data_IF_521535368170
#
_entry.id   IF_521535368170
#
_cell.length_a   1.000
_cell.length_b   1.000
_cell.length_c   1.000
_cell.angle_alpha   90.00
_cell.angle_beta   90.00
_cell.angle_gamma   90.00
#
_symmetry.space_group_name_H-M   'P 1'
#
loop_
_entity.id
_entity.type
_entity.pdbx_description
1 polymer ?
#
# COMPACT_ATOMS: atom_id res chain seq x y z
N UNK A 1 -17.52 -1.16 29.64
CA UNK A 1 -17.60 -0.29 29.07
C UNK A 1 -18.76 -0.58 28.62
N UNK A 2 -19.81 0.54 28.41
CA UNK A 2 -21.42 0.46 27.52
C UNK A 2 -20.87 0.73 26.55
N UNK A 3 -21.34 -0.31 25.42
CA UNK A 3 -20.82 -0.27 24.06
C UNK A 3 -22.00 1.01 22.66
N UNK A 4 -21.52 1.85 22.46
CA UNK A 4 -22.02 2.90 21.66
C UNK A 4 -22.32 2.32 20.11
N UNK A 5 -23.64 2.37 20.16
CA UNK A 5 -24.14 2.09 18.98
C UNK A 5 -24.19 3.29 17.50
N UNK A 6 -23.44 2.86 16.57
CA UNK A 6 -23.46 3.74 15.57
C UNK A 6 -24.00 3.42 14.35
N UNK A 7 -25.15 4.73 13.79
CA UNK A 7 -25.89 3.70 12.40
C UNK A 7 -25.04 3.55 11.44
N UNK A 8 -25.68 3.29 10.21
CA UNK A 8 -25.03 2.62 9.09
C UNK A 8 -24.78 4.08 8.40
N UNK A 9 -25.18 5.09 8.68
CA UNK A 9 -24.78 6.23 7.81
C UNK A 9 -23.74 7.22 8.79
N UNK A 10 -23.42 7.04 9.72
CA UNK A 10 -22.35 7.27 10.54
C UNK A 10 -21.28 6.15 10.14
N UNK A 11 -21.27 5.23 10.06
CA UNK A 11 -20.19 4.13 9.93
C UNK A 11 -19.61 4.78 8.83
N UNK A 12 -20.65 4.92 7.91
CA UNK A 12 -20.07 4.87 6.25
C UNK A 12 -19.35 6.30 6.48
N UNK A 13 -19.90 7.42 7.14
CA UNK A 13 -19.08 8.96 7.00
C UNK A 13 -17.67 8.66 7.76
N UNK A 14 -17.86 7.83 9.06
CA UNK A 14 -16.46 7.66 9.73
C UNK A 14 -15.43 6.68 8.37
N UNK A 15 -15.61 5.86 7.94
CA UNK A 15 -14.99 4.86 7.46
C UNK A 15 -14.31 6.18 6.04
N UNK A 16 -15.33 6.54 5.37
CA UNK A 16 -15.13 7.62 4.31
C UNK A 16 -13.77 8.75 4.80
N UNK A 17 -14.48 9.34 6.09
CA UNK A 17 -13.70 10.74 6.72
C UNK A 17 -12.39 9.75 6.60
N UNK A 18 -12.10 8.80 7.15
CA UNK A 18 -10.36 7.62 8.16
C UNK A 18 -9.61 7.87 6.29
N UNK A 19 -10.28 7.84 5.26
CA UNK A 19 -9.87 7.36 4.08
C UNK A 19 -9.20 8.81 3.53
N UNK A 20 -9.92 9.82 3.73
CA UNK A 20 -9.12 11.16 3.70
C UNK A 20 -10.16 11.69 2.54
N UNK A 21 -11.35 11.20 2.26
CA UNK A 21 -12.46 11.56 1.56
C UNK A 21 -13.52 13.35 2.22
N UNK A 22 -13.26 13.07 3.25
CA UNK A 22 -13.49 14.68 3.84
C UNK A 22 -12.60 15.64 3.90
N UNK A 23 -11.39 15.29 3.13
CA UNK A 23 -10.21 16.33 3.10
C UNK A 23 -10.57 16.83 1.74
N UNK A 24 -10.38 18.39 1.69
CA UNK A 24 -10.24 19.23 0.17
C UNK A 24 -8.88 18.82 -0.58
N UNK A 25 -9.09 18.89 -1.67
CA UNK A 25 -7.90 18.51 -2.74
C UNK A 25 -6.82 19.89 -2.32
N UNK A 26 -5.52 19.77 -2.40
CA UNK A 26 -4.51 20.38 -2.65
C UNK A 26 -5.01 21.57 -3.56
N UNK A 27 -4.96 23.25 -3.11
CA UNK A 27 -4.95 24.39 -3.81
C UNK A 27 -3.86 24.04 -4.69
N UNK A 28 -3.70 24.37 -6.24
CA UNK A 28 -2.55 24.28 -7.63
C UNK A 28 -2.32 22.75 -7.39
N UNK A 29 -0.88 22.02 -7.74
CA UNK A 29 -0.05 21.43 -8.56
C UNK A 29 0.35 20.31 -6.79
N UNK A 30 -0.40 19.01 -7.39
CA UNK A 30 0.29 17.97 -6.12
C UNK A 30 1.81 18.09 -5.57
N UNK A 31 2.27 18.42 -4.65
CA UNK A 31 3.43 17.74 -4.48
C UNK A 31 3.91 16.33 -3.77
N UNK A 32 5.56 15.79 -3.48
CA UNK A 32 5.45 14.60 -2.93
C UNK A 32 4.66 14.85 -1.26
N UNK A 33 4.72 15.58 -1.01
CA UNK A 33 4.06 15.61 0.77
C UNK A 33 2.64 15.59 0.90
N UNK A 34 2.28 15.87 -0.74
CA UNK A 34 0.68 15.23 -0.30
C UNK A 34 0.35 14.08 -0.96
N UNK A 35 0.87 13.62 -1.41
CA UNK A 35 1.08 11.98 -1.74
C UNK A 35 1.58 11.32 -0.49
N UNK A 36 2.79 11.54 0.23
CA UNK A 36 3.37 10.48 1.12
C UNK A 36 2.29 11.14 2.27
N UNK A 37 1.66 12.06 3.03
CA UNK A 37 0.33 12.13 3.66
C UNK A 37 -0.80 11.54 3.27
N UNK A 38 -0.93 11.65 2.12
CA UNK A 38 -2.44 10.10 1.22
C UNK A 38 -2.17 9.25 2.21
N UNK A 39 -0.63 8.83 1.40
CA UNK A 39 -0.33 7.08 1.60
C UNK A 39 -0.48 6.78 3.54
N UNK A 40 -0.03 7.51 4.10
CA UNK A 40 0.54 7.56 5.58
C UNK A 40 -1.20 6.91 6.03
N UNK A 41 -2.10 8.22 5.75
CA UNK A 41 -3.50 7.97 6.30
C UNK A 41 -3.60 7.02 5.80
N UNK A 42 -3.98 6.16 4.54
CA UNK A 42 -4.43 5.05 3.80
C UNK A 42 -3.57 4.19 5.10
N UNK A 43 -2.27 3.69 5.31
CA UNK A 43 -1.26 2.44 6.20
C UNK A 43 -1.31 1.74 4.51
N UNK A 44 -1.69 1.57 3.71
CA UNK A 44 -1.37 1.14 2.70
C UNK A 44 -1.80 1.12 1.13
N UNK A 45 -0.77 0.89 0.43
CA UNK A 45 -1.43 0.69 -1.08
C UNK A 45 -1.78 -0.73 -1.67
N UNK A 46 -2.57 -1.19 -2.15
CA UNK A 46 -2.72 -2.59 -2.69
C UNK A 46 -1.51 -2.70 -4.20
N UNK A 47 -0.86 -3.18 -4.47
CA UNK A 47 -0.33 -3.21 -5.85
C UNK A 47 -1.15 -4.55 -6.56
N UNK A 48 -0.95 -4.14 -7.86
CA UNK A 48 -1.82 -4.74 -8.76
C UNK A 48 -1.10 -4.83 -10.13
N UNK A 49 -0.86 -5.88 -11.40
CA UNK A 49 -0.63 -6.16 -12.50
C UNK A 49 -1.69 -5.19 -13.52
N UNK A 50 -2.83 -5.19 -13.30
CA UNK A 50 -3.71 -5.09 -14.27
C UNK A 50 -3.81 -3.31 -14.34
N UNK A 51 -3.88 -3.27 -15.84
CA UNK A 51 -3.17 -1.64 -16.28
C UNK A 51 -4.22 -1.28 -17.68
N UNK A 52 -5.32 -2.06 -17.36
CA UNK A 52 -6.52 -1.33 -18.71
C UNK A 52 -6.63 -0.04 -19.16
N UNK A 53 -6.82 0.71 -18.31
CA UNK A 53 -6.26 2.27 -17.83
C UNK A 53 -5.39 3.14 -17.48
N UNK A 54 -5.01 2.07 -15.95
CA UNK A 54 -4.11 2.68 -15.16
C UNK A 54 -3.26 1.64 -14.32
N UNK A 55 -1.95 1.37 -13.77
CA UNK A 55 -1.70 0.53 -12.60
C UNK A 55 -2.95 0.52 -11.59
N UNK A 56 -3.67 -0.47 -11.30
CA UNK A 56 -4.74 0.04 -10.01
C UNK A 56 -4.17 0.50 -8.59
N UNK A 57 -2.88 0.59 -8.18
CA UNK A 57 -2.33 0.85 -7.08
C UNK A 57 -2.27 2.57 -7.40
N UNK A 58 -2.22 3.44 -8.50
CA UNK A 58 -2.34 4.74 -8.67
C UNK A 58 -3.61 5.46 -8.60
N UNK A 59 -4.99 5.03 -8.33
CA UNK A 59 -5.80 5.39 -8.56
C UNK A 59 -6.55 5.60 -7.07
N UNK A 60 -5.82 4.81 -6.08
CA UNK A 60 -6.70 5.51 -4.56
C UNK A 60 -5.99 7.08 -4.74
N UNK A 61 -4.72 7.14 -4.54
CA UNK A 61 -4.10 8.54 -4.56
C UNK A 61 -4.80 9.68 -5.49
N UNK A 62 -5.09 9.43 -6.70
CA UNK A 62 -5.62 9.84 -8.14
C UNK A 62 -7.66 10.37 -7.21
N UNK A 63 -8.16 9.49 -6.62
CA UNK A 63 -9.56 9.72 -5.98
C UNK A 63 -9.40 10.95 -4.86
N UNK A 64 -8.46 10.84 -4.43
CA UNK A 64 -8.27 11.40 -3.06
C UNK A 64 -7.43 13.06 -3.40
N UNK A 65 -6.64 13.22 -4.48
CA UNK A 65 -5.74 14.11 -4.75
C UNK A 65 -6.25 14.86 -5.90
N UNK A 66 -6.99 14.14 -6.52
CA UNK A 66 -6.78 14.87 -8.19
C UNK A 66 -5.82 14.42 -9.55
N UNK A 67 -5.38 15.44 -10.20
CA UNK A 67 -4.15 15.29 -10.63
C UNK A 67 -3.02 14.93 -10.20
N UNK A 68 -1.95 13.90 -10.15
CA UNK A 68 -0.68 14.27 -9.48
C UNK A 68 -0.19 13.69 -10.38
N UNK A 69 1.33 14.11 -10.16
CA UNK A 69 2.64 12.74 -10.77
C UNK A 69 2.87 11.73 -10.18
N UNK A 70 2.34 10.70 -11.36
CA UNK A 70 2.75 9.42 -10.52
C UNK A 70 4.22 9.01 -10.20
N UNK A 71 5.03 10.41 -10.95
CA UNK A 71 5.96 9.78 -10.24
C UNK A 71 6.60 10.31 -8.73
N UNK A 72 5.86 10.85 -7.86
CA UNK A 72 5.61 10.99 -6.91
C UNK A 72 5.54 9.82 -5.76
N UNK A 73 4.57 9.04 -6.37
CA UNK A 73 4.75 7.45 -5.74
C UNK A 73 5.65 7.04 -6.33
N UNK A 74 5.96 6.51 -7.45
CA UNK A 74 7.20 5.83 -8.05
C UNK A 74 8.66 6.00 -7.05
N UNK A 75 9.05 7.13 -6.69
CA UNK A 75 9.85 7.78 -5.90
C UNK A 75 10.45 7.39 -4.54
N UNK A 76 8.53 6.86 -4.14
CA UNK A 76 8.40 6.63 -2.78
C UNK A 76 8.78 4.93 -2.86
N UNK A 77 8.15 4.62 -3.54
CA UNK A 77 8.60 3.12 -3.89
C UNK A 77 9.38 2.47 -4.24
N UNK A 78 10.37 2.88 -5.10
CA UNK A 78 11.12 2.16 -6.45
C UNK A 78 12.04 2.99 -6.79
N UNK A 79 12.69 4.27 -5.83
CA UNK A 79 13.12 5.37 -6.65
C UNK A 79 14.11 4.81 -5.22
N UNK A 80 15.59 5.69 -5.58
CA UNK A 80 16.86 5.55 -4.55
C UNK A 80 16.82 5.86 -2.76
N UNK A 81 17.55 4.67 -2.49
CA UNK A 81 17.01 4.02 -1.10
C UNK A 81 16.92 5.71 -0.04
N UNK A 82 17.73 6.60 -0.46
CA UNK A 82 17.17 8.28 0.44
C UNK A 82 16.03 8.78 0.33
N UNK A 83 15.06 8.55 -1.12
CA UNK A 83 14.07 9.13 -1.47
C UNK A 83 12.81 7.65 -1.47
N UNK A 84 12.88 6.05 -0.82
CA UNK A 84 12.43 5.75 -0.54
C UNK A 84 11.75 5.74 0.67
N UNK A 85 10.46 5.38 1.00
CA UNK A 85 10.21 5.32 2.24
C UNK A 85 8.46 4.72 2.39
N UNK A 86 7.96 3.88 1.15
CA UNK A 86 7.42 2.81 1.62
C UNK A 86 8.71 1.23 1.11
N UNK A 87 7.64 0.29 1.22
CA UNK A 87 8.28 -1.38 1.01
C UNK A 87 7.01 -2.23 0.72
N UNK A 88 7.49 -2.93 0.14
CA UNK A 88 6.42 -3.93 -0.43
C UNK A 88 6.68 -5.33 0.40
N UNK A 89 5.43 -5.48 0.54
CA UNK A 89 5.53 -6.64 1.39
C UNK A 89 3.60 -7.45 0.97
N UNK A 90 3.41 -8.50 1.69
CA UNK A 90 2.28 -9.66 1.71
C UNK A 90 1.40 -9.08 3.26
N UNK A 91 0.95 -7.70 3.08
CA UNK A 91 0.03 -7.52 4.45
C UNK A 91 -1.42 -8.16 3.84
N UNK A 92 -2.29 -7.44 3.27
CA UNK A 92 -3.41 -7.83 2.95
C UNK A 92 -3.30 -8.82 1.86
N UNK A 93 -2.74 -8.66 0.70
CA UNK A 93 -1.77 -9.06 -0.79
C UNK A 93 -0.68 -8.17 -0.73
N UNK A 94 -0.52 -8.31 -2.48
CA UNK A 94 0.84 -7.37 -2.69
C UNK A 94 0.90 -5.82 -2.40
N UNK A 95 1.27 -5.43 -1.08
CA UNK A 95 1.20 -4.02 -1.38
C UNK A 95 2.22 -3.34 -0.90
N UNK A 96 1.98 -1.78 -0.93
CA UNK A 96 3.03 -0.86 -0.94
C UNK A 96 2.67 -0.04 0.83
N UNK A 97 3.73 -0.52 1.60
CA UNK A 97 2.86 0.11 3.19
C UNK A 97 4.60 1.38 3.46
N UNK A 98 3.75 2.16 4.44
CA UNK A 98 4.69 3.16 4.82
C UNK A 98 6.24 2.69 5.66
N UNK A 99 7.68 3.21 5.81
CA UNK A 99 8.51 1.92 6.23
C UNK A 99 8.44 2.29 7.60
N UNK A 100 8.00 3.07 8.39
CA UNK A 100 7.82 3.45 9.77
C UNK A 100 6.84 2.59 10.11
N UNK A 101 5.99 1.77 9.20
CA UNK A 101 4.80 0.43 10.32
C UNK A 101 5.75 -0.87 9.78
N UNK A 102 7.08 -1.08 9.41
CA UNK A 102 8.03 -2.37 9.23
C UNK A 102 8.11 -3.04 10.79
N UNK A 103 8.33 -2.31 11.70
CA UNK A 103 8.06 -2.98 13.05
C UNK A 103 7.41 -3.69 13.38
N UNK A 104 6.09 -3.14 13.14
CA UNK A 104 4.32 -3.68 13.13
C UNK A 104 4.37 -4.82 12.28
N UNK A 105 4.93 -5.15 11.07
CA UNK A 105 5.06 -6.22 10.50
C UNK A 105 6.12 -7.84 10.98
N UNK A 106 6.78 -6.99 11.64
CA UNK A 106 8.31 -8.02 11.99
C UNK A 106 7.28 -9.48 12.79
N UNK A 107 6.64 -9.53 13.29
CA UNK A 107 6.36 -11.04 13.40
C UNK A 107 5.34 -11.76 12.22
N UNK A 108 4.82 -10.98 11.95
CA UNK A 108 3.83 -11.52 10.50
C UNK A 108 5.78 -12.31 8.95
N UNK A 109 6.42 -11.66 8.90
CA UNK A 109 7.84 -11.79 8.74
C UNK A 109 8.32 -12.82 9.25
N UNK A 110 8.43 -12.85 10.01
CA UNK A 110 9.14 -14.06 11.55
C UNK A 110 8.37 -15.13 11.11
N UNK A 111 6.96 -15.20 11.27
CA UNK A 111 6.31 -16.22 10.60
C UNK A 111 6.47 -17.07 9.43
N UNK A 112 6.17 -16.12 8.39
CA UNK A 112 6.42 -16.46 6.85
C UNK A 112 7.82 -17.30 6.53
N UNK A 113 9.03 -16.99 6.90
CA UNK A 113 10.48 -17.47 7.35
C UNK A 113 10.11 -18.35 7.94
N UNK A 114 9.48 -18.70 9.16
CA UNK A 114 9.54 -20.49 9.55
C UNK A 114 8.67 -21.75 8.97
N UNK A 115 8.84 -21.08 7.90
CA UNK A 115 8.08 -22.16 6.73
C UNK A 115 6.44 -22.79 7.31
N UNK A 116 5.28 -22.45 8.30
CA UNK A 116 4.63 -22.94 8.89
C UNK A 116 3.62 -22.41 8.45
N UNK A 117 2.88 -21.27 7.52
CA UNK A 117 2.29 -20.91 7.10
C UNK A 117 1.60 -21.74 5.81
N UNK A 118 0.76 -22.40 6.16
CA UNK A 118 -0.46 -23.19 5.47
C UNK A 118 -1.03 -22.09 4.20
N UNK A 119 -0.64 -21.31 4.02
CA UNK A 119 -0.86 -19.77 3.49
C UNK A 119 0.02 -19.80 1.90
N UNK A 120 -0.16 -19.71 0.63
CA UNK A 120 0.49 -19.58 -0.64
C UNK A 120 1.69 -18.71 -0.61
N UNK A 121 0.98 -17.30 -0.10
CA UNK A 121 2.13 -16.19 0.42
C UNK A 121 3.21 -16.73 1.04
N UNK A 122 3.25 -17.52 2.21
CA UNK A 122 4.25 -18.08 2.75
C UNK A 122 5.51 -18.71 1.88
N UNK A 123 4.95 -19.21 0.95
CA UNK A 123 5.68 -20.15 -0.27
C UNK A 123 6.26 -19.63 -1.27
N UNK A 124 6.41 -17.82 -1.21
CA UNK A 124 7.00 -17.73 -2.63
C UNK A 124 8.43 -17.32 -2.35
N UNK A 125 8.75 -17.13 -1.18
CA UNK A 125 10.24 -17.23 -0.74
C UNK A 125 10.71 -18.11 -1.42
N UNK A 126 10.38 -19.70 -1.67
CA UNK A 126 10.33 -21.08 -1.59
C UNK A 126 10.43 -21.09 -2.89
N UNK A 127 9.53 -20.68 -3.68
CA UNK A 127 9.14 -20.26 -5.07
C UNK A 127 10.49 -19.89 -5.99
N UNK A 128 10.87 -18.60 -5.56
CA UNK A 128 11.97 -17.18 -5.78
C UNK A 128 13.09 -18.05 -5.84
N UNK A 129 13.36 -19.12 -4.42
CA UNK A 129 14.96 -20.17 -4.93
C UNK A 129 14.68 -20.89 -6.05
N UNK A 130 13.26 -21.81 -5.86
CA UNK A 130 13.52 -22.55 -6.63
C UNK A 130 13.45 -22.50 -8.00
N UNK A 131 12.93 -21.12 -8.95
CA UNK A 131 12.28 -20.76 -9.81
C UNK A 131 13.07 -19.61 -10.59
N UNK A 132 14.15 -19.59 -9.69
CA UNK A 132 14.91 -18.25 -9.74
C UNK A 132 15.00 -17.96 -11.56
N UNK A 133 16.05 -18.63 -11.74
CA UNK A 133 15.86 -18.73 -13.44
C UNK A 133 14.68 -18.08 -14.43
N UNK A 134 13.57 -19.01 -13.87
CA UNK A 134 12.21 -18.52 -14.72
C UNK A 134 11.65 -17.26 -14.42
N UNK A 135 12.39 -16.89 -13.16
CA UNK A 135 11.81 -15.27 -13.19
C UNK A 135 12.57 -14.43 -13.84
N UNK A 136 13.94 -14.62 -13.63
CA UNK A 136 14.75 -13.75 -14.51
C UNK A 136 14.61 -13.72 -15.86
N UNK A 137 13.45 -14.88 -16.85
CA UNK A 137 13.31 -14.92 -17.72
C UNK A 137 12.27 -13.82 -17.75
N UNK A 138 10.97 -13.60 -17.49
CA UNK A 138 9.81 -12.88 -17.21
C UNK A 138 9.80 -11.54 -16.83
N UNK A 139 10.97 -11.18 -15.91
CA UNK A 139 11.40 -9.89 -15.72
C UNK A 139 11.83 -9.12 -16.69
#
# INVERSE_FOLDING_TARGET
MKRERVSSALARRIALAAQGFGVPRPDGATNAGHVRRAIDRLGLLQIDSVNVLARAHYLPLFSRLGNYDSGHLDRLAWGRPSARGLFEFWAHEASLLPVTSHPLWRWRMARAAAAHAGDIKGKLHVFRREKGAFIDEVR
#
